data_IF_366366593723
#
_entry.id   IF_366366593723
#
_cell.length_a   1.000
_cell.length_b   1.000
_cell.length_c   1.000
_cell.angle_alpha   90.00
_cell.angle_beta   90.00
_cell.angle_gamma   90.00
#
_symmetry.space_group_name_H-M   'P 1'
#
loop_
_entity.id
_entity.type
_entity.pdbx_description
1 polymer ?
#
# COMPACT_ATOMS: atom_id res chain seq x y z
N UNK A 1 22.61 18.70 -13.20
CA UNK A 1 21.84 18.27 -12.08
C UNK A 1 21.25 19.60 -12.01
N UNK A 2 20.18 19.64 -10.98
CA UNK A 2 18.96 20.58 -10.68
C UNK A 2 20.38 20.84 -9.83
N UNK A 3 19.79 22.83 -9.52
CA UNK A 3 20.59 23.62 -8.83
C UNK A 3 19.83 24.05 -7.89
N UNK A 4 18.42 23.70 -7.51
CA UNK A 4 17.22 24.08 -6.84
C UNK A 4 17.76 23.43 -5.32
N UNK A 5 17.83 24.27 -4.03
CA UNK A 5 16.84 23.45 -2.86
C UNK A 5 15.70 24.07 -2.99
N UNK A 6 15.19 22.42 -3.22
CA UNK A 6 13.93 21.52 -3.20
C UNK A 6 13.51 22.06 -1.34
N UNK A 7 12.25 22.31 -0.92
CA UNK A 7 11.74 22.38 -0.05
C UNK A 7 10.49 21.10 -0.34
N UNK A 8 10.29 20.94 1.05
CA UNK A 8 9.44 19.77 1.20
C UNK A 8 8.04 20.51 1.48
N UNK A 9 6.95 20.05 1.16
CA UNK A 9 5.53 20.52 1.79
C UNK A 9 5.44 20.75 3.21
N UNK A 10 4.20 21.41 4.09
CA UNK A 10 4.09 20.73 5.00
C UNK A 10 3.63 19.86 5.47
N UNK A 11 3.94 19.10 5.91
CA UNK A 11 3.54 17.30 6.44
C UNK A 11 2.97 17.47 7.52
N UNK A 12 1.78 16.97 7.57
CA UNK A 12 0.98 17.04 8.75
C UNK A 12 0.23 15.00 9.07
N UNK A 13 0.03 14.68 10.30
CA UNK A 13 -0.85 13.69 10.04
C UNK A 13 -1.89 13.29 9.52
N UNK A 14 -2.28 12.19 9.25
CA UNK A 14 -3.74 12.19 7.92
C UNK A 14 -4.63 12.16 8.73
N UNK A 15 -5.99 12.78 8.39
CA UNK A 15 -7.10 12.97 9.24
C UNK A 15 -7.58 11.69 9.24
N UNK A 16 -8.13 11.41 10.51
CA UNK A 16 -8.64 10.86 10.87
C UNK A 16 -10.49 9.76 10.52
N UNK A 17 -11.34 9.91 9.52
CA UNK A 17 -12.40 9.68 9.00
C UNK A 17 -13.46 9.13 10.16
N UNK A 18 -14.50 9.70 10.56
CA UNK A 18 -15.45 8.92 11.46
C UNK A 18 -16.31 7.76 11.25
N UNK A 19 -16.82 7.92 9.87
CA UNK A 19 -17.67 6.41 9.24
C UNK A 19 -18.86 6.71 10.09
N UNK A 20 -19.50 7.66 10.65
CA UNK A 20 -20.45 8.19 11.14
C UNK A 20 -21.40 7.38 10.23
N UNK A 21 -23.09 7.49 11.07
CA UNK A 21 -23.96 7.50 10.00
C UNK A 21 -24.24 8.46 9.27
N UNK A 22 -25.12 8.09 8.09
CA UNK A 22 -25.15 9.05 6.93
C UNK A 22 -23.87 9.67 6.43
N UNK A 23 -22.42 9.19 7.18
CA UNK A 23 -21.37 10.00 6.37
C UNK A 23 -21.13 9.11 4.96
N UNK A 24 -20.85 9.90 3.66
CA UNK A 24 -20.02 10.01 2.76
C UNK A 24 -19.11 9.04 2.54
N UNK A 25 -17.83 8.94 3.32
CA UNK A 25 -17.11 8.10 3.70
C UNK A 25 -17.59 6.56 4.46
N UNK A 26 -18.97 6.46 4.89
CA UNK A 26 -19.43 5.04 5.10
C UNK A 26 -19.78 4.60 3.84
N UNK A 27 -20.44 5.61 2.72
CA UNK A 27 -21.26 4.48 1.98
C UNK A 27 -20.10 4.47 1.26
N UNK A 28 -19.05 5.54 0.79
CA UNK A 28 -18.07 4.62 0.19
C UNK A 28 -17.58 3.10 0.41
N UNK A 29 -16.87 3.06 1.76
CA UNK A 29 -16.56 1.67 2.30
C UNK A 29 -17.45 0.97 2.10
N UNK A 30 -18.90 1.06 2.54
CA UNK A 30 -19.53 -0.09 2.20
C UNK A 30 -19.92 -0.53 0.66
N UNK A 31 -19.76 0.28 -0.27
CA UNK A 31 -20.22 0.16 -1.97
C UNK A 31 -18.62 -1.03 -1.77
N UNK A 32 -17.42 -0.66 -1.16
CA UNK A 32 -15.92 -1.74 -1.66
C UNK A 32 -15.72 -2.92 -1.00
N UNK A 33 -16.88 -2.78 0.26
CA UNK A 33 -16.87 -4.24 1.00
C UNK A 33 -17.98 -4.95 0.20
N UNK A 34 -18.63 -4.51 -0.36
CA UNK A 34 -20.04 -5.44 -0.98
C UNK A 34 -19.22 -5.70 -2.20
N UNK A 35 -18.39 -4.81 -3.13
CA UNK A 35 -16.67 -5.01 -4.35
C UNK A 35 -16.59 -6.26 -3.89
N UNK A 36 -15.85 -6.47 -3.09
CA UNK A 36 -14.92 -7.29 -2.28
C UNK A 36 -15.98 -8.95 -2.11
N UNK A 37 -16.66 -8.67 -1.58
CA UNK A 37 -17.74 -9.80 -1.39
C UNK A 37 -18.33 -10.75 -2.18
N UNK A 38 -18.26 -10.11 -3.77
CA UNK A 38 -18.67 -10.71 -4.90
C UNK A 38 -17.58 -11.58 -4.97
N UNK A 39 -16.43 -12.01 -4.51
CA UNK A 39 -15.42 -12.87 -4.90
C UNK A 39 -14.68 -13.04 -5.73
N UNK A 40 -13.69 -14.26 -6.15
CA UNK A 40 -12.94 -13.72 -7.97
C UNK A 40 -12.09 -12.94 -7.73
N UNK A 41 -11.01 -12.98 -6.68
CA UNK A 41 -9.86 -12.34 -6.68
C UNK A 41 -8.78 -13.80 -7.05
N UNK A 42 -7.94 -13.26 -7.60
CA UNK A 42 -7.10 -13.68 -8.04
C UNK A 42 -5.87 -12.92 -7.89
N UNK A 43 -4.75 -13.36 -6.93
CA UNK A 43 -3.61 -13.05 -6.74
C UNK A 43 -2.37 -13.25 -7.12
N UNK A 44 -1.56 -13.04 -8.06
CA UNK A 44 0.18 -13.34 -8.31
C UNK A 44 0.86 -12.52 -7.43
N UNK A 45 2.15 -13.58 -7.36
CA UNK A 45 3.37 -12.63 -7.34
C UNK A 45 3.69 -11.59 -8.38
N UNK A 46 4.02 -10.40 -8.26
CA UNK A 46 4.81 -9.82 -8.79
C UNK A 46 6.43 -9.64 -8.82
N UNK A 47 7.15 -10.07 -9.97
CA UNK A 47 8.58 -10.41 -9.90
C UNK A 47 8.54 -9.19 -10.79
N UNK A 48 10.09 -8.59 -10.94
CA UNK A 48 10.61 -7.59 -11.93
C UNK A 48 9.46 -7.25 -12.55
N UNK A 49 8.42 -6.58 -12.17
CA UNK A 49 7.23 -5.88 -12.52
C UNK A 49 6.49 -6.34 -13.49
N UNK A 50 6.44 -8.06 -13.16
CA UNK A 50 5.65 -8.69 -14.05
C UNK A 50 5.00 -9.68 -12.94
N UNK A 51 3.50 -10.41 -13.93
CA UNK A 51 2.66 -11.20 -12.66
C UNK A 51 3.38 -12.95 -13.16
N UNK A 52 3.84 -13.77 -11.83
CA UNK A 52 3.85 -14.86 -11.91
C UNK A 52 3.11 -15.75 -11.38
N UNK A 53 2.40 -16.44 -12.12
CA UNK A 53 1.52 -17.34 -11.83
C UNK A 53 1.45 -18.99 -11.84
N UNK A 54 1.56 -19.43 -10.29
CA UNK A 54 2.36 -20.77 -10.35
C UNK A 54 1.30 -21.97 -10.57
N UNK A 55 -0.06 -21.41 -10.78
CA UNK A 55 -0.76 -22.62 -10.59
C UNK A 55 -1.69 -23.21 -9.32
N UNK A 56 -0.51 -22.75 -8.33
CA UNK A 56 -0.50 -23.86 -6.75
C UNK A 56 -1.20 -22.60 -5.78
N UNK A 57 -2.73 -22.74 -5.95
CA UNK A 57 -3.71 -21.93 -5.45
C UNK A 57 -4.21 -22.20 -4.15
N UNK A 58 -4.05 -21.25 -3.20
CA UNK A 58 -3.95 -20.88 -1.88
C UNK A 58 -5.20 -19.89 -1.70
N UNK A 59 -6.44 -20.77 -0.98
CA UNK A 59 -8.00 -19.58 -0.43
C UNK A 59 -7.57 -18.65 0.25
N UNK A 60 -8.26 -17.43 -0.32
CA UNK A 60 -8.23 -15.84 0.55
C UNK A 60 -9.53 -16.02 1.25
N UNK A 61 -9.64 -16.41 2.41
CA UNK A 61 -11.03 -16.06 3.35
C UNK A 61 -11.37 -15.43 4.20
N UNK A 62 -12.31 -14.46 4.71
CA UNK A 62 -12.18 -13.51 5.74
C UNK A 62 -12.28 -14.24 7.12
N UNK A 63 -11.24 -14.13 7.97
CA UNK A 63 -11.11 -14.44 9.57
C UNK A 63 -12.58 -14.48 9.58
N UNK A 64 -13.38 -13.46 9.63
CA UNK A 64 -14.87 -13.64 10.75
C UNK A 64 -15.72 -14.59 10.00
N UNK A 65 -15.53 -14.77 8.70
CA UNK A 65 -16.29 -15.79 7.61
C UNK A 65 -15.61 -16.35 7.13
N UNK A 66 -15.06 -17.71 7.31
CA UNK A 66 -14.15 -18.03 6.83
C UNK A 66 -14.25 -19.38 5.96
N UNK A 67 -15.72 -19.56 5.72
CA UNK A 67 -16.41 -20.30 4.70
C UNK A 67 -16.70 -19.29 3.49
N UNK A 68 -16.32 -18.56 3.29
CA UNK A 68 -16.93 -17.04 2.42
C UNK A 68 -14.81 -17.26 1.63
N UNK A 69 -15.08 -17.95 0.58
CA UNK A 69 -13.95 -17.95 -0.35
C UNK A 69 -14.16 -16.49 -1.13
N UNK A 70 -12.84 -15.67 -1.01
CA UNK A 70 -13.23 -14.34 -1.62
C UNK A 70 -11.93 -14.88 -3.27
N UNK A 71 -11.17 -15.49 -2.94
CA UNK A 71 -10.43 -15.81 -4.28
C UNK A 71 -9.68 -16.30 -3.47
N UNK A 72 -8.70 -16.70 -4.67
CA UNK A 72 -6.96 -17.30 -4.23
C UNK A 72 -5.76 -16.48 -4.33
N UNK A 73 -4.51 -16.64 -3.96
CA UNK A 73 -3.25 -16.36 -4.28
C UNK A 73 -2.18 -17.52 -5.05
N UNK A 74 -1.65 -16.87 -5.58
CA UNK A 74 -0.43 -17.71 -6.28
C UNK A 74 0.69 -18.44 -5.38
N UNK A 75 0.77 -19.32 -4.77
CA UNK A 75 1.73 -19.37 -3.55
C UNK A 75 2.87 -19.94 -4.45
N UNK A 76 4.22 -18.85 -4.05
CA UNK A 76 5.48 -19.49 -4.88
C UNK A 76 6.11 -20.34 -3.94
N UNK A 77 7.50 -21.15 -4.52
CA UNK A 77 8.43 -22.13 -4.17
C UNK A 77 9.74 -21.37 -4.03
N UNK A 78 11.07 -22.25 -3.71
CA UNK A 78 12.47 -21.07 -3.47
C UNK A 78 12.57 -20.75 -4.76
N UNK A 79 12.13 -21.15 -5.93
CA UNK A 79 12.54 -20.45 -7.32
C UNK A 79 12.41 -19.10 -7.86
N UNK A 80 11.07 -19.18 -7.16
CA UNK A 80 10.56 -17.71 -7.49
C UNK A 80 10.93 -16.71 -6.08
N UNK A 81 11.40 -17.61 -5.21
CA UNK A 81 12.09 -16.43 -4.02
C UNK A 81 13.22 -16.20 -4.76
N UNK A 82 14.02 -16.65 -5.16
CA UNK A 82 15.76 -16.66 -6.02
C UNK A 82 14.93 -15.65 -7.04
N UNK A 83 14.29 -15.61 -8.31
CA UNK A 83 13.70 -14.50 -9.36
C UNK A 83 13.91 -13.48 -8.63
N UNK A 84 12.98 -13.31 -7.68
CA UNK A 84 12.79 -12.21 -6.69
C UNK A 84 13.80 -11.35 -6.13
N UNK A 85 15.13 -12.15 -5.67
CA UNK A 85 16.31 -11.89 -4.97
C UNK A 85 17.11 -11.44 -7.03
N UNK A 86 17.13 -12.21 -7.43
CA UNK A 86 17.80 -11.78 -8.70
C UNK A 86 17.43 -10.50 -9.24
N UNK A 87 16.17 -10.18 -9.29
CA UNK A 87 15.09 -8.99 -9.79
C UNK A 87 15.52 -8.14 -9.00
N UNK A 88 15.59 -7.86 -7.92
CA UNK A 88 16.00 -6.82 -7.15
C UNK A 88 17.24 -6.25 -7.06
N UNK A 89 18.40 -7.04 -7.16
CA UNK A 89 19.45 -7.05 -7.23
C UNK A 89 19.89 -6.20 -8.56
N UNK A 90 19.43 -6.84 -9.64
CA UNK A 90 19.02 -6.52 -11.24
C UNK A 90 18.72 -4.67 -10.86
N UNK A 91 17.70 -4.68 -10.28
CA UNK A 91 17.38 -3.04 -10.11
C UNK A 91 17.53 -2.46 -8.99
N UNK A 92 18.64 -2.49 -8.57
CA UNK A 92 19.47 -1.92 -7.66
C UNK A 92 19.92 -0.50 -7.82
N UNK A 93 21.07 -0.89 -8.79
CA UNK A 93 21.68 0.05 -9.52
C UNK A 93 21.41 1.28 -10.05
N UNK A 94 20.05 1.24 -10.54
CA UNK A 94 19.48 2.58 -11.35
C UNK A 94 18.60 3.14 -10.05
N UNK A 95 17.82 1.92 -9.26
CA UNK A 95 17.65 3.17 -7.82
C UNK A 95 18.39 4.04 -7.55
N UNK A 96 19.51 3.09 -6.71
CA UNK A 96 20.33 3.72 -5.90
C UNK A 96 21.06 5.36 -6.17
N UNK A 97 20.92 5.31 -7.92
CA UNK A 97 21.89 6.70 -8.56
C UNK A 97 20.65 7.23 -9.02
N UNK A 98 19.32 7.37 -8.34
CA UNK A 98 18.02 7.98 -8.77
C UNK A 98 18.45 9.24 -7.50
N UNK A 99 18.40 10.39 -7.28
CA UNK A 99 18.34 11.55 -6.72
C UNK A 99 16.93 11.39 -5.77
N UNK A 100 17.74 11.54 -4.66
CA UNK A 100 16.59 11.33 -3.41
C UNK A 100 15.51 12.06 -3.49
N UNK A 101 15.21 13.39 -4.24
CA UNK A 101 14.17 14.11 -4.49
C UNK A 101 13.11 13.05 -5.17
N UNK A 102 13.16 12.13 -6.67
CA UNK A 102 12.95 11.53 -7.25
C UNK A 102 12.07 10.26 -6.68
N UNK A 103 13.11 9.49 -5.81
CA UNK A 103 12.76 8.65 -4.66
C UNK A 103 11.86 9.11 -3.62
N UNK A 104 12.25 10.58 -2.83
CA UNK A 104 10.47 10.92 -2.20
C UNK A 104 9.29 11.05 -2.91
N UNK A 105 9.71 11.38 -4.01
CA UNK A 105 8.27 11.97 -4.99
C UNK A 105 7.50 10.76 -5.01
N UNK A 106 8.18 9.50 -5.02
CA UNK A 106 7.25 8.04 -5.60
C UNK A 106 6.15 7.83 -4.29
N UNK A 107 7.12 7.97 -2.91
CA UNK A 107 6.41 7.84 -1.59
C UNK A 107 5.34 8.87 -1.32
N UNK A 108 5.70 10.05 -1.40
CA UNK A 108 4.59 11.05 -1.58
C UNK A 108 2.96 11.20 -2.32
N UNK A 109 3.60 10.48 -3.54
CA UNK A 109 2.40 10.60 -4.61
C UNK A 109 1.54 8.99 -4.40
N UNK A 110 2.40 8.20 -3.42
CA UNK A 110 1.72 6.85 -3.10
C UNK A 110 0.76 7.20 -2.02
N UNK A 111 1.55 8.56 -0.91
CA UNK A 111 0.11 8.74 0.13
C UNK A 111 -0.55 9.55 -0.40
N UNK A 112 -0.83 10.64 -1.53
CA UNK A 112 -1.47 11.34 -1.84
C UNK A 112 -2.44 10.08 -3.32
N UNK A 113 -2.11 9.04 -3.38
CA UNK A 113 -3.68 8.00 -3.73
C UNK A 113 -3.98 7.71 -2.69
N UNK A 114 -3.36 6.83 -1.79
CA UNK A 114 -4.21 6.47 -0.65
C UNK A 114 -5.26 7.24 0.54
N UNK A 115 -4.76 8.65 0.48
CA UNK A 115 -5.39 9.61 1.22
C UNK A 115 -6.87 10.31 0.07
N UNK A 116 -6.82 10.08 -0.90
CA UNK A 116 -7.68 10.42 -1.61
C UNK A 116 -8.47 8.71 -2.33
N UNK A 117 -7.97 8.20 -3.69
CA UNK A 117 -9.00 7.49 -4.52
C UNK A 117 -8.70 6.01 -4.29
N UNK A 118 -7.67 5.80 -3.60
CA UNK A 118 -7.51 4.39 -3.26
C UNK A 118 -8.33 4.45 -1.56
N UNK A 119 -8.70 5.11 -0.46
CA UNK A 119 -8.66 5.58 0.62
C UNK A 119 -9.54 4.13 1.07
N UNK A 120 -10.49 4.04 0.18
CA UNK A 120 -11.96 3.04 0.41
C UNK A 120 -11.25 1.58 0.48
N UNK A 121 -10.24 1.72 -0.70
CA UNK A 121 -10.01 0.13 -0.80
C UNK A 121 -9.02 -0.48 -0.08
N UNK A 122 -8.24 0.59 0.72
CA UNK A 122 -7.33 0.15 1.40
C UNK A 122 -7.97 -0.22 2.41
N UNK A 123 -9.20 0.38 3.14
CA UNK A 123 -9.82 -0.24 4.37
C UNK A 123 -10.39 -1.27 3.97
N UNK A 124 -11.25 -1.25 2.95
CA UNK A 124 -12.12 -2.46 2.83
C UNK A 124 -11.08 -3.96 2.57
N UNK A 125 -10.19 -4.17 1.82
CA UNK A 125 -9.62 -5.11 1.74
C UNK A 125 -8.74 -5.48 3.14
N UNK A 126 -8.16 -4.17 3.92
CA UNK A 126 -8.07 -4.78 5.02
C UNK A 126 -9.06 -5.38 5.98
N UNK A 127 -10.14 -4.62 6.50
CA UNK A 127 -11.32 -4.78 7.26
C UNK A 127 -11.95 -6.42 6.73
N UNK A 128 -11.90 -6.50 5.86
CA UNK A 128 -12.34 -8.13 4.97
C UNK A 128 -11.17 -9.30 5.35
N UNK A 129 -9.56 -8.86 4.74
CA UNK A 129 -9.06 -9.63 4.95
C UNK A 129 -8.27 -9.81 6.18
N UNK A 130 -8.45 -9.09 7.32
CA UNK A 130 -7.74 -9.34 8.10
C UNK A 130 -8.69 -9.06 9.23
N UNK A 131 -10.00 -9.04 9.25
CA UNK A 131 -11.37 -8.92 10.69
C UNK A 131 -11.09 -7.77 11.20
N UNK A 132 -10.45 -6.58 10.81
CA UNK A 132 -10.51 -5.15 11.50
C UNK A 132 -11.95 -4.54 10.99
N UNK A 133 -12.46 -3.89 12.26
CA UNK A 133 -13.59 -2.86 11.58
C UNK A 133 -12.82 -1.53 11.49
N UNK A 134 -13.96 -0.69 10.91
CA UNK A 134 -13.86 0.64 10.48
C UNK A 134 -12.45 1.47 10.71
N UNK A 135 -12.90 1.81 12.05
CA UNK A 135 -11.98 2.86 12.74
C UNK A 135 -10.23 1.81 12.92
N UNK A 136 -10.18 0.95 13.11
CA UNK A 136 -9.02 -0.05 12.72
C UNK A 136 -8.04 0.33 11.69
N UNK A 137 -9.30 -0.04 11.19
CA UNK A 137 -8.44 -0.05 9.67
C UNK A 137 -8.26 1.22 9.03
N UNK A 138 -8.77 2.29 9.35
CA UNK A 138 -8.66 3.46 8.75
C UNK A 138 -7.04 3.91 9.81
N UNK A 139 -6.88 3.93 10.69
CA UNK A 139 -5.98 4.45 11.63
C UNK A 139 -4.70 3.77 11.26
N UNK A 140 -4.90 2.40 10.49
CA UNK A 140 -3.88 1.88 10.60
C UNK A 140 -3.46 1.89 8.75
N UNK A 141 -4.38 0.81 8.13
CA UNK A 141 -3.76 0.88 6.91
C UNK A 141 -3.97 2.27 5.71
N UNK A 142 -4.45 2.82 6.52
CA UNK A 142 -4.62 4.54 5.96
C UNK A 142 -4.10 5.60 6.39
N UNK A 143 -4.32 5.84 7.53
CA UNK A 143 -3.70 6.88 8.03
C UNK A 143 -2.41 6.76 8.91
N UNK A 144 -1.70 5.83 9.63
CA UNK A 144 -0.18 4.71 9.59
C UNK A 144 0.56 5.12 8.28
N UNK A 145 -0.27 4.60 7.26
CA UNK A 145 0.81 4.03 5.97
C UNK A 145 1.10 5.06 5.65
N UNK A 146 -0.05 6.21 5.33
CA UNK A 146 0.09 7.62 5.18
C UNK A 146 0.83 8.07 5.45
N UNK A 147 1.48 8.39 6.94
CA UNK A 147 2.19 8.99 7.71
C UNK A 147 3.29 8.51 7.47
N UNK A 148 3.78 7.40 7.86
CA UNK A 148 4.98 6.65 7.22
C UNK A 148 5.85 6.87 6.16
N UNK A 149 4.90 7.10 4.26
CA UNK A 149 5.16 7.57 3.80
C UNK A 149 5.95 9.34 3.53
N UNK A 150 5.06 10.32 4.47
CA UNK A 150 5.27 11.99 4.55
C UNK A 150 6.22 11.49 5.62
N UNK A 151 6.51 10.87 7.01
CA UNK A 151 7.09 11.32 7.46
C UNK A 151 8.45 10.71 7.19
N UNK A 152 8.72 9.68 6.32
CA UNK A 152 9.73 9.04 6.67
C UNK A 152 10.62 10.21 5.23
N UNK A 153 9.70 10.51 4.03
CA UNK A 153 10.42 11.34 3.69
C UNK A 153 10.77 12.74 4.26
N UNK A 154 9.91 13.27 5.02
CA UNK A 154 10.39 14.12 6.14
C UNK A 154 11.90 14.31 7.15
N UNK A 155 12.00 12.75 7.24
CA UNK A 155 13.05 12.17 8.14
C UNK A 155 14.39 12.17 7.21
N UNK A 156 14.00 11.67 6.26
CA UNK A 156 14.94 11.87 5.40
C UNK A 156 15.98 13.23 4.57
N UNK A 157 14.31 14.12 4.07
CA UNK A 157 14.94 15.68 3.83
C UNK A 157 15.83 16.31 5.26
N UNK A 158 15.84 16.06 6.44
CA UNK A 158 16.06 16.20 7.56
C UNK A 158 17.61 16.06 7.87
N UNK A 159 17.59 14.44 7.34
CA UNK A 159 18.98 14.03 7.45
C UNK A 159 19.89 14.70 6.52
N UNK A 160 19.63 14.45 5.02
CA UNK A 160 20.55 14.87 4.00
C UNK A 160 20.72 16.68 4.02
N UNK A 161 19.71 17.08 5.01
CA UNK A 161 20.11 18.52 5.57
C UNK A 161 21.30 18.62 6.80
N UNK A 162 21.85 17.77 7.54
CA UNK A 162 23.05 17.41 8.41
C UNK A 162 24.17 17.03 7.77
N UNK A 163 24.93 18.36 7.58
CA UNK A 163 26.58 18.64 7.20
C UNK A 163 27.41 19.10 8.62
N UNK A 164 28.14 18.29 8.27
CA UNK A 164 29.33 18.96 9.21
C UNK A 164 29.37 20.26 9.55
#
# INVERSE_FOLDING_TARGET
MSKGIYKLPEIKNEPVKSYAPGSPERQALKQKLVELNKGGLDIPMIIDGKEVRTGNLYDICPPHDHQRLLGHYHQGDKTHVQMAIDAALKAKPAWEAMHWESRAAIFLKAAELIAGPYRYDFNAVTMIGQSKNAFQSEIDAVCELIDFYRFNVRNMYDLYGMQP
#
